data_IF_174023215100
#
_entry.id   IF_174023215100
#
_cell.length_a   1.000
_cell.length_b   1.000
_cell.length_c   1.000
_cell.angle_alpha   90.00
_cell.angle_beta   90.00
_cell.angle_gamma   90.00
#
_symmetry.space_group_name_H-M   'P 1'
#
loop_
_entity.id
_entity.type
_entity.pdbx_description
1 polymer ?
#
# COMPACT_ATOMS: atom_id res chain seq x y z
N UNK A 1 -1.61 -28.57 10.02
CA UNK A 1 -0.76 -27.46 10.01
C UNK A 1 -0.49 -26.46 8.85
N UNK A 2 -0.40 -27.24 7.17
CA UNK A 2 -0.46 -26.81 6.62
C UNK A 2 -1.07 -25.55 6.09
N UNK A 3 -2.68 -25.95 6.06
CA UNK A 3 -3.64 -25.09 5.49
C UNK A 3 -3.63 -23.76 6.19
N UNK A 4 -3.34 -23.44 7.46
CA UNK A 4 -3.26 -21.64 7.90
C UNK A 4 -2.00 -21.27 7.43
N UNK A 5 -0.98 -21.82 6.99
CA UNK A 5 -0.18 -21.17 6.88
C UNK A 5 -0.27 -20.82 5.22
N UNK A 6 -1.03 -21.59 4.41
CA UNK A 6 -1.45 -20.90 3.05
C UNK A 6 -2.13 -19.98 3.15
N UNK A 7 -3.04 -20.21 3.46
CA UNK A 7 -4.65 -19.16 4.00
C UNK A 7 -3.78 -17.66 4.39
N UNK A 8 -2.80 -17.51 5.70
CA UNK A 8 -2.45 -16.30 6.11
C UNK A 8 -1.14 -15.75 4.52
N UNK A 9 -0.96 -16.77 3.70
CA UNK A 9 -0.13 -15.84 2.64
C UNK A 9 -1.10 -15.40 1.69
N UNK A 10 -1.89 -16.37 1.45
CA UNK A 10 -3.62 -15.40 -0.06
C UNK A 10 -3.41 -14.09 0.86
N UNK A 11 -3.93 -13.96 2.15
CA UNK A 11 -4.27 -13.08 2.80
C UNK A 11 -3.45 -12.34 2.78
N UNK A 12 -1.82 -12.54 2.89
CA UNK A 12 -1.10 -11.10 3.40
C UNK A 12 -0.90 -10.51 1.65
N UNK A 13 -1.16 -11.38 0.43
CA UNK A 13 -0.87 -11.08 -0.42
C UNK A 13 -2.15 -10.48 -1.21
N UNK A 14 -3.17 -10.38 -1.07
CA UNK A 14 -4.25 -9.68 -1.00
C UNK A 14 -4.35 -8.35 -0.57
N UNK A 15 -3.54 -8.40 0.87
CA UNK A 15 -3.05 -6.99 1.47
C UNK A 15 -2.40 -5.86 0.44
N UNK A 16 -1.28 -6.50 0.07
CA UNK A 16 -0.48 -5.79 -0.63
C UNK A 16 -0.92 -5.26 -1.86
N UNK A 17 -1.61 -6.15 -2.64
CA UNK A 17 -2.35 -5.54 -3.86
C UNK A 17 -3.40 -4.90 -3.64
N UNK A 18 -4.06 -4.82 -2.54
CA UNK A 18 -5.31 -3.77 -1.99
C UNK A 18 -4.30 -2.32 -1.59
N UNK A 19 -3.09 -2.67 -1.19
CA UNK A 19 -2.21 -1.49 -0.83
C UNK A 19 -1.92 -0.58 -2.31
N UNK A 20 -1.40 -1.43 -3.09
CA UNK A 20 -1.12 -1.03 -4.23
C UNK A 20 -2.19 -0.32 -5.12
N UNK A 21 -3.39 -0.74 -4.91
CA UNK A 21 -4.77 -0.20 -5.96
C UNK A 21 -4.82 0.99 -4.54
N UNK A 22 -4.93 0.76 -3.45
CA UNK A 22 -4.98 2.37 -3.19
C UNK A 22 -4.34 3.42 -3.18
N UNK A 23 -2.94 3.14 -3.13
CA UNK A 23 -1.96 4.38 -3.83
C UNK A 23 -2.38 4.78 -5.22
N UNK A 24 -2.31 3.58 -6.21
CA UNK A 24 -2.83 4.37 -7.58
C UNK A 24 -4.23 5.46 -7.64
N UNK A 25 -5.13 4.93 -6.74
CA UNK A 25 -6.27 6.03 -6.21
C UNK A 25 -6.02 7.40 -5.50
N UNK A 26 -5.06 7.10 -4.87
CA UNK A 26 -4.28 8.53 -4.49
C UNK A 26 -3.55 9.33 -5.18
N UNK A 27 -2.90 9.02 -6.47
CA UNK A 27 -2.27 9.78 -7.59
C UNK A 27 -3.15 10.06 -8.70
N UNK A 28 -4.18 9.32 -8.55
CA UNK A 28 -5.26 9.70 -9.45
C UNK A 28 -6.26 10.74 -8.99
N UNK A 29 -6.35 10.78 -7.76
CA UNK A 29 -7.10 12.10 -7.32
C UNK A 29 -6.16 13.37 -7.10
N UNK A 30 -4.65 13.33 -6.62
CA UNK A 30 -3.81 14.65 -6.87
C UNK A 30 -4.03 14.90 -8.32
N UNK A 31 -3.43 13.72 -9.13
CA UNK A 31 -3.70 14.60 -11.00
C UNK A 31 -4.82 15.20 -10.71
N UNK A 32 -6.11 14.67 -10.91
CA UNK A 32 -7.11 15.14 -10.65
C UNK A 32 -7.11 16.64 -10.52
N UNK A 33 -6.76 17.02 -8.90
CA UNK A 33 -6.62 18.78 -8.12
C UNK A 33 -5.54 18.95 -9.33
N UNK A 34 -4.73 18.91 -9.47
CA UNK A 34 -3.64 19.07 -10.29
C UNK A 34 -3.95 19.80 -11.68
N UNK A 35 -4.84 19.27 -12.69
CA UNK A 35 -5.40 19.37 -13.89
C UNK A 35 -6.63 20.62 -13.54
N UNK A 36 -7.37 20.18 -12.43
CA UNK A 36 -8.20 21.54 -12.24
C UNK A 36 -7.97 22.82 -11.68
N UNK A 37 -6.78 22.66 -11.20
CA UNK A 37 -6.21 23.90 -10.53
C UNK A 37 -5.15 24.40 -11.81
N UNK A 38 -4.77 23.58 -12.84
CA UNK A 38 -3.94 24.52 -13.99
C UNK A 38 -4.33 25.27 -14.99
N UNK A 39 -6.04 25.38 -15.07
CA UNK A 39 -6.23 27.22 -16.03
C UNK A 39 -6.22 27.87 -15.13
N UNK A 40 -6.43 27.82 -13.88
CA UNK A 40 -6.47 29.03 -12.67
C UNK A 40 -5.37 29.84 -12.16
N UNK A 41 -4.51 29.38 -12.37
CA UNK A 41 -2.77 29.40 -11.79
C UNK A 41 -2.80 31.04 -11.96
N UNK A 42 -3.35 31.70 -12.82
CA UNK A 42 -3.17 33.02 -13.30
C UNK A 42 -4.38 33.85 -12.47
N UNK A 43 -5.46 33.47 -11.94
CA UNK A 43 -6.45 34.11 -11.14
C UNK A 43 -6.60 34.28 -9.71
N UNK A 44 -5.71 32.98 -9.36
CA UNK A 44 -5.87 32.40 -7.53
C UNK A 44 -5.78 33.58 -6.59
N UNK A 45 -7.34 33.86 -6.27
CA UNK A 45 -7.46 34.68 -5.17
C UNK A 45 -6.75 33.31 -3.66
N UNK A 46 -6.54 33.89 -2.86
CA UNK A 46 -5.92 32.81 -1.27
C UNK A 46 -7.04 31.79 -1.67
N UNK A 47 -8.26 31.68 -1.54
CA UNK A 47 -9.15 30.38 -1.13
C UNK A 47 -8.72 29.15 -1.60
N UNK A 48 -7.89 29.82 -2.99
CA UNK A 48 -8.19 28.33 -3.68
C UNK A 48 -6.55 27.72 -3.21
N UNK A 49 -6.02 28.52 -3.12
CA UNK A 49 -4.70 28.07 -2.91
C UNK A 49 -4.78 27.03 -1.05
N UNK A 50 -5.66 27.82 -0.33
CA UNK A 50 -6.09 27.18 1.10
C UNK A 50 -6.26 25.50 0.31
N UNK A 51 -7.60 25.59 -0.56
CA UNK A 51 -8.04 24.39 -0.79
C UNK A 51 -7.04 23.67 -1.49
N UNK A 52 -6.30 24.08 -2.15
CA UNK A 52 -4.91 22.97 -2.46
C UNK A 52 -4.15 22.43 -1.35
N UNK A 53 -3.65 23.24 -0.50
CA UNK A 53 -2.67 22.80 0.75
C UNK A 53 -3.93 21.61 1.67
N UNK A 54 -5.00 21.49 1.68
CA UNK A 54 -5.98 21.38 2.29
C UNK A 54 -5.71 19.67 1.89
N UNK A 55 -6.06 19.55 0.65
CA UNK A 55 -6.08 18.35 -0.66
C UNK A 55 -4.44 18.11 -0.61
N UNK A 56 -3.55 18.43 -0.61
CA UNK A 56 -2.28 18.23 -0.52
C UNK A 56 -1.57 17.60 0.77
N UNK A 57 -2.22 17.95 2.01
CA UNK A 57 -1.79 17.58 2.92
C UNK A 57 -2.78 16.13 3.30
N UNK A 58 -4.07 16.17 2.82
CA UNK A 58 -4.85 14.87 3.00
C UNK A 58 -3.95 13.94 2.61
N UNK A 59 -3.69 14.02 0.60
CA UNK A 59 -2.32 13.16 -0.06
C UNK A 59 -1.52 12.68 0.69
N UNK A 60 -0.65 14.03 1.50
CA UNK A 60 0.55 13.43 2.42
C UNK A 60 0.30 12.42 3.26
N UNK A 61 -1.07 12.56 3.89
CA UNK A 61 -1.01 11.83 5.03
C UNK A 61 -1.30 10.39 5.04
N UNK A 62 -2.33 10.73 3.86
CA UNK A 62 -2.95 8.96 3.28
C UNK A 62 -1.18 8.11 3.06
N UNK A 63 -0.46 9.02 2.30
CA UNK A 63 0.55 8.35 1.30
C UNK A 63 1.48 7.72 2.37
N UNK A 64 1.69 8.39 3.75
CA UNK A 64 2.20 8.04 4.69
C UNK A 64 1.77 6.37 5.32
N UNK A 65 0.31 6.83 5.36
CA UNK A 65 -0.24 5.46 6.22
C UNK A 65 -0.28 4.15 5.43
N UNK A 66 -0.19 4.33 3.87
CA UNK A 66 -0.11 3.15 3.09
C UNK A 66 1.69 3.09 3.12
N UNK A 67 2.43 3.97 2.76
CA UNK A 67 4.43 3.62 3.04
C UNK A 67 4.16 2.86 4.64
N UNK A 68 3.58 3.39 5.56
CA UNK A 68 3.51 2.80 7.26
C UNK A 68 2.79 0.92 6.96
N UNK A 69 1.88 0.80 6.14
CA UNK A 69 1.23 -0.52 6.02
C UNK A 69 2.23 -1.52 5.49
N UNK A 70 2.83 -0.75 4.29
CA UNK A 70 3.61 -1.80 3.87
C UNK A 70 4.88 -1.84 4.09
N UNK A 71 5.64 -0.74 4.95
CA UNK A 71 7.00 -1.26 6.16
C UNK A 71 6.35 -2.54 7.20
N UNK A 72 4.76 -2.55 7.25
CA UNK A 72 4.67 -3.70 8.51
C UNK A 72 4.31 -5.15 8.17
N UNK A 73 4.14 -4.44 6.51
CA UNK A 73 4.11 -6.02 5.86
C UNK A 73 5.24 -7.28 5.23
N UNK A 74 5.95 -5.91 4.79
CA UNK A 74 7.19 -6.46 4.67
C UNK A 74 8.20 -7.59 5.31
N UNK A 75 8.20 -7.67 6.96
CA UNK A 75 8.85 -8.21 7.34
C UNK A 75 8.11 -9.32 7.96
N UNK A 76 6.48 -9.41 7.93
CA UNK A 76 5.97 -10.81 7.85
C UNK A 76 6.14 -11.47 6.63
N UNK A 77 5.95 -10.45 5.40
CA UNK A 77 6.15 -11.23 4.35
C UNK A 77 7.68 -12.06 3.90
N UNK A 78 8.44 -11.49 4.93
CA UNK A 78 9.93 -12.29 4.48
C UNK A 78 9.94 -13.16 5.96
N UNK A 79 9.45 -13.14 7.56
CA UNK A 79 9.29 -14.20 8.27
C UNK A 79 8.43 -15.79 7.63
N UNK A 80 7.26 -15.10 7.04
CA UNK A 80 6.46 -16.30 6.02
C UNK A 80 7.47 -17.14 5.19
N UNK A 81 8.53 -16.55 4.51
CA UNK A 81 9.63 -17.39 3.28
C UNK A 81 10.57 -18.06 4.09
N UNK A 82 10.99 -17.51 5.14
CA UNK A 82 11.93 -18.64 5.87
C UNK A 82 10.95 -19.83 6.79
N UNK A 83 9.89 -19.48 7.17
CA UNK A 83 8.84 -20.71 7.46
C UNK A 83 8.70 -22.05 6.83
N UNK A 84 8.39 -21.47 5.08
CA UNK A 84 7.84 -22.52 4.64
C UNK A 84 9.00 -22.99 4.21
N UNK A 85 10.24 -22.47 3.67
CA UNK A 85 11.27 -23.32 3.62
C UNK A 85 11.78 -24.36 4.84
N UNK A 86 11.78 -23.60 5.59
CA UNK A 86 11.93 -24.87 7.00
C UNK A 86 10.94 -25.84 6.83
N UNK A 87 9.48 -25.76 6.72
CA UNK A 87 8.37 -26.74 6.62
C UNK A 87 8.48 -27.46 6.04
N UNK A 88 8.97 -27.24 4.47
CA UNK A 88 9.01 -28.00 3.35
C UNK A 88 10.33 -28.87 3.57
N UNK A 89 11.15 -28.52 3.84
CA UNK A 89 12.56 -29.16 4.10
C UNK A 89 12.72 -30.07 5.40
N UNK A 90 11.53 -30.09 6.14
CA UNK A 90 10.91 -31.10 7.14
C UNK A 90 9.82 -32.08 6.54
N UNK A 91 9.25 -31.37 5.83
CA UNK A 91 8.15 -32.32 4.89
C UNK A 91 8.85 -33.31 4.16
N UNK A 92 9.82 -33.41 3.24
CA UNK A 92 10.44 -33.56 2.48
C UNK A 92 11.41 -34.81 3.21
N UNK A 93 11.82 -34.61 4.15
CA UNK A 93 12.66 -35.16 5.11
C UNK A 93 11.79 -36.39 5.73
N UNK A 94 10.48 -36.25 5.73
CA UNK A 94 9.28 -37.41 6.15
C UNK A 94 8.92 -38.18 5.25
N UNK A 95 9.00 -38.04 3.90
CA UNK A 95 8.19 -38.45 2.91
C UNK A 95 9.40 -39.42 2.13
N UNK A 96 11.01 -39.32 2.76
CA UNK A 96 11.86 -40.74 2.32
C UNK A 96 11.80 -41.93 3.75
#
# INVERSE_FOLDING_TARGET
>A
MGDSLVYNHGSMHAGAESIKAALKRLHEQLEQVERNVAPFKATWSGTARESYDIRKKKWDGAAAEIAKSLGLLGPALAKSSDSMKATDQRASRHFE
#
